data_IF_463529133522
#
_entry.id   IF_463529133522
#
_cell.length_a   1.000
_cell.length_b   1.000
_cell.length_c   1.000
_cell.angle_alpha   90.00
_cell.angle_beta   90.00
_cell.angle_gamma   90.00
#
_symmetry.space_group_name_H-M   'P 1'
#
loop_
_entity.id
_entity.type
_entity.pdbx_description
1 polymer ?
#
# COMPACT_ATOMS: atom_id res chain seq x y z
N UNK A 1 22.39 4.31 -0.47
CA UNK A 1 21.49 3.00 -1.04
C UNK A 1 21.07 3.23 -2.00
N UNK A 2 20.76 2.76 -3.19
CA UNK A 2 19.67 2.86 -4.20
C UNK A 2 18.54 1.69 -4.48
N UNK A 3 17.25 2.08 -4.58
CA UNK A 3 16.38 1.16 -4.42
C UNK A 3 14.95 1.63 -5.20
N UNK A 4 14.83 0.75 -6.41
CA UNK A 4 13.60 1.52 -7.05
C UNK A 4 12.17 1.87 -6.49
N UNK A 5 11.88 0.93 -5.39
CA UNK A 5 10.83 1.15 -4.67
C UNK A 5 11.17 1.01 -3.21
N UNK A 6 10.13 1.92 -2.35
CA UNK A 6 9.95 1.74 -1.32
C UNK A 6 8.55 1.25 -0.66
N UNK A 7 8.38 -0.08 0.17
CA UNK A 7 7.50 -0.47 0.55
C UNK A 7 7.25 -0.07 2.06
N UNK A 8 6.26 0.54 3.10
CA UNK A 8 6.05 0.75 4.10
C UNK A 8 4.85 -0.47 4.07
N UNK A 9 4.72 -1.78 5.24
CA UNK A 9 3.87 -2.29 5.63
C UNK A 9 3.82 -2.50 7.36
N UNK A 10 2.82 -2.56 7.55
CA UNK A 10 2.44 -2.75 9.05
C UNK A 10 2.60 -4.24 9.61
N UNK A 11 2.92 -3.96 10.55
CA UNK A 11 4.04 -5.84 11.12
C UNK A 11 2.73 -7.12 11.12
N UNK A 12 1.10 -6.56 11.15
CA UNK A 12 0.49 -7.37 11.44
C UNK A 12 0.05 -7.90 9.72
N UNK A 13 0.38 -7.26 8.95
CA UNK A 13 0.33 -7.75 7.59
C UNK A 13 1.05 -9.12 6.56
N UNK A 14 0.18 -9.99 6.10
CA UNK A 14 1.24 -10.96 5.48
C UNK A 14 1.34 -10.56 4.01
N UNK A 15 2.66 -10.11 3.69
CA UNK A 15 3.12 -9.88 2.37
C UNK A 15 3.00 -11.07 1.31
N UNK A 16 2.53 -11.29 0.24
CA UNK A 16 2.77 -12.13 -0.64
C UNK A 16 4.22 -11.64 -1.92
N UNK A 17 5.34 -11.60 -1.71
CA UNK A 17 6.09 -11.60 -2.05
C UNK A 17 6.21 -11.78 -3.81
N UNK A 18 5.92 -13.06 -3.69
CA UNK A 18 5.83 -13.49 -5.23
C UNK A 18 5.13 -12.80 -6.08
N UNK A 19 3.61 -12.51 -5.62
CA UNK A 19 2.53 -11.66 -6.13
C UNK A 19 3.37 -10.28 -6.42
N UNK A 20 3.85 -9.65 -5.59
CA UNK A 20 4.22 -8.08 -5.45
C UNK A 20 5.72 -8.24 -6.57
N UNK A 21 6.54 -8.99 -6.83
CA UNK A 21 7.53 -8.95 -7.44
C UNK A 21 6.96 -9.11 -9.24
N UNK A 22 5.47 -10.18 -9.24
CA UNK A 22 5.29 -9.99 -10.85
C UNK A 22 4.50 -8.26 -11.18
N UNK A 23 3.33 -7.58 -10.12
CA UNK A 23 3.28 -6.42 -10.51
C UNK A 23 4.17 -5.22 -10.17
N UNK A 24 5.44 -5.33 -9.66
CA UNK A 24 6.12 -4.37 -9.88
C UNK A 24 6.65 -4.03 -11.38
N UNK A 25 6.31 -4.95 -12.12
CA UNK A 25 6.54 -4.91 -13.66
C UNK A 25 6.10 -3.94 -14.39
N UNK A 26 4.44 -3.92 -13.74
CA UNK A 26 3.54 -2.84 -14.44
C UNK A 26 3.65 -1.66 -13.91
N UNK A 27 4.13 -1.07 -12.97
CA UNK A 27 4.01 0.16 -12.37
C UNK A 27 5.05 1.00 -13.01
N UNK A 28 4.89 2.15 -13.07
CA UNK A 28 5.89 3.79 -13.55
C UNK A 28 6.83 3.33 -12.29
N UNK A 29 7.83 3.56 -12.91
CA UNK A 29 9.54 4.25 -12.31
C UNK A 29 9.64 5.04 -11.53
N UNK A 30 8.59 6.30 -11.73
CA UNK A 30 8.52 7.29 -11.27
C UNK A 30 6.74 8.18 -10.57
N UNK A 31 7.00 8.62 -9.71
CA UNK A 31 5.99 9.61 -9.41
C UNK A 31 4.56 8.61 -9.05
N UNK A 32 4.79 7.46 -8.65
CA UNK A 32 3.38 7.26 -8.25
C UNK A 32 3.33 6.29 -6.76
N UNK A 33 1.85 6.29 -6.27
CA UNK A 33 1.86 5.41 -5.09
C UNK A 33 0.81 4.59 -5.15
N UNK A 34 1.54 3.13 -4.70
CA UNK A 34 0.36 2.20 -4.73
C UNK A 34 -0.18 1.73 -3.53
N UNK A 35 -1.15 1.67 -2.81
CA UNK A 35 -1.85 1.38 -1.94
C UNK A 35 -3.07 1.60 -1.97
N UNK A 36 -3.92 1.08 -0.53
CA UNK A 36 -5.57 1.38 -0.25
C UNK A 36 -5.61 3.22 -0.28
N UNK A 37 -6.51 3.97 -1.17
CA UNK A 37 -5.93 4.83 -1.10
C UNK A 37 -7.70 5.61 -0.89
N UNK A 38 -8.11 6.54 0.03
CA UNK A 38 -9.53 7.06 0.02
C UNK A 38 -9.62 8.25 -0.99
N UNK A 39 -10.59 8.44 -2.07
CA UNK A 39 -10.91 9.45 -2.66
C UNK A 39 -11.98 9.80 -2.59
N UNK A 40 -12.39 10.47 -1.14
CA UNK A 40 -13.55 10.99 -0.55
C UNK A 40 -13.33 12.41 -0.97
N UNK A 41 -14.64 13.40 -0.74
CA UNK A 41 -14.31 14.62 -0.76
C UNK A 41 -13.92 15.24 0.70
N UNK A 42 -13.26 16.09 0.71
CA UNK A 42 -12.88 16.34 1.81
C UNK A 42 -11.54 15.36 2.91
N UNK A 43 -11.45 14.02 2.63
CA UNK A 43 -10.92 13.38 3.18
C UNK A 43 -10.12 12.02 1.83
N UNK A 44 -9.54 12.74 1.29
CA UNK A 44 -8.17 12.25 0.67
C UNK A 44 -6.76 11.62 1.56
N UNK A 45 -6.74 10.48 1.75
CA UNK A 45 -5.77 9.65 2.69
C UNK A 45 -5.39 8.20 2.11
N UNK A 46 -3.86 7.88 2.33
CA UNK A 46 -3.96 6.43 2.24
C UNK A 46 -4.37 5.81 2.97
N UNK A 47 -3.95 4.36 3.30
CA UNK A 47 -4.00 3.44 4.58
C UNK A 47 -2.74 3.12 4.80
N UNK A 48 -2.07 3.23 5.98
CA UNK A 48 -0.61 2.96 6.54
C UNK A 48 -0.60 1.57 6.00
N UNK A 49 -1.26 0.47 6.22
CA UNK A 49 -1.00 -0.45 6.66
C UNK A 49 -0.09 -1.46 5.29
N UNK A 50 -0.19 -1.01 4.52
CA UNK A 50 0.46 -1.00 2.87
C UNK A 50 0.61 0.27 2.55
N UNK A 51 1.81 0.76 1.82
CA UNK A 51 1.90 1.98 1.06
C UNK A 51 3.57 1.43 0.27
N UNK A 52 3.14 1.75 -1.03
CA UNK A 52 4.69 1.33 -2.10
C UNK A 52 4.32 2.44 -2.70
N UNK A 53 6.00 3.40 -2.64
CA UNK A 53 6.21 4.23 -3.64
C UNK A 53 7.47 4.07 -4.70
N UNK A 54 7.62 4.93 -5.36
CA UNK A 54 8.38 5.03 -6.37
C UNK A 54 9.79 5.44 -5.66
N UNK A 55 10.47 5.09 -5.75
CA UNK A 55 12.30 5.93 -5.49
C UNK A 55 12.39 7.07 -5.38
N UNK A 56 11.68 8.17 -6.11
CA UNK A 56 11.50 9.28 -6.46
C UNK A 56 10.68 10.03 -5.50
N UNK A 57 9.59 9.48 -5.22
CA UNK A 57 8.30 9.91 -4.21
C UNK A 57 9.44 9.49 -2.82
N UNK A 58 9.94 8.54 -3.04
CA UNK A 58 10.46 8.17 -1.27
C UNK A 58 11.70 9.42 -0.97
N UNK A 59 12.74 9.18 -1.97
CA UNK A 59 13.11 10.79 -1.65
C UNK A 59 12.94 11.97 -1.53
N UNK A 60 11.94 12.32 -2.18
CA UNK A 60 11.04 13.36 -2.06
C UNK A 60 10.67 13.88 -0.71
N UNK A 61 10.20 12.90 -0.61
CA UNK A 61 9.08 12.57 0.92
C UNK A 61 10.07 12.39 2.47
N UNK A 62 11.45 12.04 2.15
CA UNK A 62 12.14 12.08 3.28
C UNK A 62 13.05 13.43 3.26
N UNK A 63 13.22 13.99 1.98
CA UNK A 63 14.47 14.69 1.74
C UNK A 63 13.82 16.13 1.75
N UNK A 64 12.57 15.93 1.46
CA UNK A 64 11.80 17.67 1.21
C UNK A 64 10.52 17.96 2.50
N UNK A 65 10.48 16.73 3.41
CA UNK A 65 9.26 16.82 4.60
C UNK A 65 8.96 18.55 4.76
N UNK A 66 9.90 19.45 4.95
CA UNK A 66 10.10 20.42 5.08
C UNK A 66 9.26 21.69 4.64
N UNK A 67 9.25 21.15 3.40
CA UNK A 67 8.97 21.30 1.90
C UNK A 67 7.26 20.85 1.63
N UNK A 68 6.71 20.46 2.48
CA UNK A 68 5.08 19.47 1.92
C UNK A 68 4.62 20.08 3.22
N UNK A 69 3.54 21.13 3.13
CA UNK A 69 2.81 21.61 4.53
C UNK A 69 2.44 20.04 5.08
N UNK A 70 2.55 19.98 6.34
CA UNK A 70 2.34 18.62 6.99
C UNK A 70 1.82 18.90 8.36
N UNK A 71 0.68 18.44 8.17
CA UNK A 71 0.14 18.99 10.17
C UNK A 71 0.59 17.79 10.74
N UNK A 72 1.10 18.46 12.01
CA UNK A 72 1.71 17.02 12.96
C UNK A 72 0.51 16.40 14.01
N UNK A 73 -0.90 17.02 13.89
CA UNK A 73 -1.50 16.49 14.63
C UNK A 73 -1.78 15.24 13.77
N UNK A 74 -2.12 14.95 12.67
CA UNK A 74 -2.40 13.54 11.84
C UNK A 74 -1.59 12.60 11.05
N UNK A 75 -1.79 11.68 11.13
CA UNK A 75 -0.92 10.56 10.35
C UNK A 75 -0.51 11.17 9.59
N UNK A 76 0.50 9.93 9.11
CA UNK A 76 1.22 10.19 7.13
C UNK A 76 0.50 10.28 6.23
N UNK A 77 -0.58 9.03 6.61
CA UNK A 77 -1.45 8.82 5.66
C UNK A 77 -2.80 9.84 5.15
N UNK A 78 -3.10 10.58 6.37
CA UNK A 78 -3.68 11.95 6.42
C UNK A 78 -2.66 13.15 5.36
N UNK A 79 -1.76 13.43 5.29
CA UNK A 79 -0.79 14.25 4.91
C UNK A 79 -0.46 14.00 3.19
N UNK A 80 -0.48 12.58 3.32
CA UNK A 80 -0.20 12.30 2.05
C UNK A 80 -1.23 12.08 1.29
N UNK A 81 -2.80 12.41 1.35
CA UNK A 81 -3.72 12.82 0.66
C UNK A 81 -3.04 14.15 -0.24
N UNK A 82 -3.07 15.13 0.99
CA UNK A 82 -2.64 16.91 0.09
C UNK A 82 -1.25 16.49 -0.70
N UNK A 83 -0.10 15.77 -0.10
CA UNK A 83 1.08 15.60 -0.85
C UNK A 83 1.03 14.70 -2.31
N UNK A 84 -0.05 13.96 -2.52
CA UNK A 84 -0.65 13.15 -3.47
C UNK A 84 -1.10 14.13 -4.57
N UNK A 85 -2.17 15.18 -4.17
CA UNK A 85 -2.38 16.09 -5.07
C UNK A 85 -1.82 16.70 -5.45
N UNK A 86 -1.10 17.81 -4.54
CA UNK A 86 0.09 18.67 -5.20
C UNK A 86 1.07 18.15 -5.89
N UNK A 87 1.31 16.73 -5.80
CA UNK A 87 2.65 16.55 -6.54
C UNK A 87 2.42 15.93 -8.03
N UNK A 88 1.13 15.98 -8.07
CA UNK A 88 -0.51 15.16 -9.42
C UNK A 88 0.45 13.54 -9.59
N UNK A 89 0.20 12.61 -8.33
CA UNK A 89 1.03 11.47 -8.12
C UNK A 89 0.07 10.63 -8.87
N UNK A 90 0.35 9.51 -9.95
CA UNK A 90 -0.17 8.59 -10.20
C UNK A 90 -0.81 7.72 -8.94
N UNK A 91 -1.63 7.18 -8.41
CA UNK A 91 -2.72 6.53 -8.11
C UNK A 91 -2.93 5.20 -8.29
N UNK A 92 -2.42 3.79 -7.60
CA UNK A 92 -2.81 2.76 -8.30
C UNK A 92 -3.82 2.51 -6.69
N UNK A 93 -5.15 2.89 -6.63
CA UNK A 93 -5.86 2.31 -5.41
C UNK A 93 -6.40 1.18 -5.32
N UNK A 94 -6.00 0.37 -4.32
CA UNK A 94 -6.41 -0.97 -4.26
C UNK A 94 -7.86 -1.22 -3.37
N UNK A 95 -8.40 -1.17 -3.63
CA UNK A 95 -9.90 -1.19 -2.55
C UNK A 95 -10.07 -2.63 -2.24
N UNK A 96 -9.34 -3.99 -2.58
CA UNK A 96 -9.45 -4.94 -2.61
C UNK A 96 -8.51 -6.02 -1.72
N UNK A 97 -7.35 -5.97 -1.08
CA UNK A 97 -6.50 -6.72 -0.91
C UNK A 97 -5.62 -6.33 0.50
N UNK A 98 -6.35 -4.91 1.18
CA UNK A 98 -5.97 -4.41 2.36
C UNK A 98 -7.16 -4.21 2.83
N UNK A 99 -7.48 -5.85 3.79
CA UNK A 99 -8.14 -6.02 4.52
C UNK A 99 -8.42 -7.05 5.61
N UNK A 100 -6.95 -6.77 6.51
CA UNK A 100 -7.22 -8.00 8.05
C UNK A 100 -8.03 -7.33 8.67
N UNK A 101 -9.18 -6.46 8.55
CA UNK A 101 -9.95 -5.56 10.03
C UNK A 101 -11.22 -6.23 9.25
N UNK A 102 -11.74 -7.38 8.35
CA UNK A 102 -12.84 -7.98 8.23
C UNK A 102 -12.93 -9.56 7.87
N UNK A 103 -12.75 -9.77 9.28
CA UNK A 103 -12.59 -11.19 10.00
C UNK A 103 -13.32 -12.04 9.76
N UNK A 104 -14.64 -11.87 8.39
CA UNK A 104 -15.31 -13.49 7.68
C UNK A 104 -14.61 -13.71 6.28
N UNK A 105 -13.50 -13.17 5.83
CA UNK A 105 -13.15 -13.32 4.59
C UNK A 105 -12.16 -13.75 4.75
N UNK A 106 -11.40 -14.18 5.98
CA UNK A 106 -10.02 -14.86 5.94
C UNK A 106 -10.27 -16.74 6.29
N UNK A 107 -11.76 -16.70 6.65
CA UNK A 107 -12.13 -17.99 7.04
C UNK A 107 -11.16 -19.11 5.85
N UNK A 108 -11.72 -19.16 4.77
CA UNK A 108 -10.81 -20.18 3.60
C UNK A 108 -9.18 -20.14 3.79
N UNK A 109 -8.78 -19.22 4.50
CA UNK A 109 -7.37 -19.11 4.41
C UNK A 109 -6.68 -20.35 5.91
N UNK A 110 -7.85 -20.05 6.84
CA UNK A 110 -7.82 -20.89 7.89
C UNK A 110 -8.80 -22.27 8.19
N UNK A 111 -8.99 -22.68 6.57
CA UNK A 111 -9.52 -23.88 6.36
C UNK A 111 -8.61 -25.17 6.02
N UNK A 112 -8.12 -26.24 7.47
CA UNK A 112 -7.29 -27.27 6.90
C UNK A 112 -7.11 -27.72 5.48
N UNK A 113 -6.25 -28.04 4.77
CA UNK A 113 -5.97 -28.80 3.31
C UNK A 113 -6.51 -29.88 3.04
N UNK A 114 -6.97 -30.43 4.40
CA UNK A 114 -7.44 -31.73 4.38
C UNK A 114 -8.58 -32.39 3.84
N UNK A 115 -8.71 -31.54 3.14
CA UNK A 115 -10.25 -31.56 2.08
C UNK A 115 -9.37 -32.12 0.80
N UNK A 116 -8.44 -31.98 0.43
CA UNK A 116 -8.12 -31.89 -0.87
C UNK A 116 -7.01 -32.98 -1.61
N UNK A 117 -6.73 -34.17 -0.93
CA UNK A 117 -6.15 -35.66 -1.70
C UNK A 117 -7.11 -36.74 -1.43
N UNK A 118 -7.67 -37.27 -2.28
CA UNK A 118 -7.40 -38.77 -2.79
C UNK A 118 -7.87 -39.46 -1.73
N UNK A 119 -9.27 -39.98 -1.86
CA UNK A 119 -8.85 -41.57 -2.37
C UNK A 119 -8.03 -42.48 -2.35
N UNK A 120 -8.58 -42.96 -1.05
CA UNK A 120 -8.42 -44.54 -0.87
C UNK A 120 -9.54 -45.02 0.18
N UNK A 121 -10.23 -45.88 -0.25
CA UNK A 121 -11.03 -46.67 0.27
C UNK A 121 -12.89 -46.25 0.28
#
# INVERSE_FOLDING_TARGET
YKFDYFLRVDDDSFLCLHRLMFELKSYPSQQFFMGRFWCKAGRHRADENFMLFSSDLAEFIVGRTSLVPMDPSVTFAWNFGLLAYTLNLTIFDDQKRIDAQQGYLTDYMHANSSSRADSDG
#
